data_IF_791678091063
#
_entry.id   IF_791678091063
#
_cell.length_a   1.000
_cell.length_b   1.000
_cell.length_c   1.000
_cell.angle_alpha   90.00
_cell.angle_beta   90.00
_cell.angle_gamma   90.00
#
_symmetry.space_group_name_H-M   'P 1'
#
loop_
_entity.id
_entity.type
_entity.pdbx_description
1 polymer ?
#
# COMPACT_ATOMS: atom_id res chain seq x y z
N UNK A 1 -9.28 46.48 -5.22
CA UNK A 1 -9.73 46.21 -6.29
C UNK A 1 -11.22 45.30 -6.25
N UNK A 2 -12.40 45.43 -6.85
CA UNK A 2 -13.52 44.49 -7.01
C UNK A 2 -13.22 43.38 -7.17
N UNK A 3 -13.13 41.86 -6.59
CA UNK A 3 -12.79 40.22 -6.61
C UNK A 3 -12.98 39.92 -8.27
N UNK A 4 -14.38 40.40 -8.85
CA UNK A 4 -15.10 40.28 -9.82
C UNK A 4 -14.24 41.42 -11.34
N UNK A 5 -14.24 42.08 -11.04
CA UNK A 5 -12.77 43.07 -11.89
C UNK A 5 -11.44 42.56 -12.23
N UNK A 6 -10.66 41.78 -11.39
CA UNK A 6 -9.60 40.95 -11.60
C UNK A 6 -9.63 39.72 -12.60
N UNK A 7 -10.72 39.13 -12.10
CA UNK A 7 -11.02 37.66 -12.76
C UNK A 7 -11.78 37.94 -14.25
N UNK A 8 -11.96 39.22 -14.42
CA UNK A 8 -12.84 39.82 -15.80
C UNK A 8 -11.35 39.92 -16.85
N UNK A 9 -10.42 41.07 -15.71
CA UNK A 9 -8.87 41.05 -17.03
C UNK A 9 -7.95 40.18 -16.99
N UNK A 10 -7.98 38.91 -15.90
CA UNK A 10 -6.92 37.82 -16.24
C UNK A 10 -7.33 36.76 -17.62
N UNK A 11 -8.91 36.99 -17.39
CA UNK A 11 -9.28 35.93 -18.39
C UNK A 11 -8.90 36.51 -19.80
N UNK A 12 -8.56 37.92 -20.03
CA UNK A 12 -8.02 38.16 -21.55
C UNK A 12 -6.82 38.21 -21.55
N UNK A 13 -5.80 37.75 -20.27
CA UNK A 13 -4.57 37.63 -20.78
C UNK A 13 -4.07 36.44 -21.82
N UNK A 14 -3.05 37.00 -22.78
CA UNK A 14 -2.35 35.82 -23.10
C UNK A 14 -1.47 34.95 -22.63
N UNK A 15 -2.01 34.38 -21.92
CA UNK A 15 -1.38 32.98 -21.02
C UNK A 15 -0.14 32.08 -21.79
N UNK A 16 0.98 31.69 -21.31
CA UNK A 16 2.06 31.23 -22.00
C UNK A 16 1.99 29.77 -22.40
N UNK A 17 1.47 29.29 -21.53
CA UNK A 17 0.82 27.69 -20.95
C UNK A 17 -0.61 27.88 -20.57
N UNK A 18 -1.61 26.93 -21.36
CA UNK A 18 -3.00 27.67 -21.01
C UNK A 18 -3.38 26.44 -19.98
N UNK A 19 -4.19 27.69 -18.85
CA UNK A 19 -4.37 27.41 -17.65
C UNK A 19 -5.25 25.71 -17.60
N UNK A 20 -4.85 25.08 -16.25
CA UNK A 20 -5.78 23.54 -16.45
C UNK A 20 -7.21 23.89 -16.11
N UNK A 21 -8.65 23.26 -16.79
CA UNK A 21 -9.80 23.47 -15.95
C UNK A 21 -9.80 23.61 -14.48
N UNK A 22 -8.88 22.68 -14.08
CA UNK A 22 -8.83 23.47 -12.23
C UNK A 22 -9.03 24.24 -11.78
N UNK A 23 -8.68 25.66 -12.42
CA UNK A 23 -8.47 26.95 -12.32
C UNK A 23 -10.08 27.13 -12.28
N UNK A 24 -11.12 26.56 -12.59
CA UNK A 24 -12.08 27.14 -12.66
C UNK A 24 -12.50 26.99 -11.33
N UNK A 25 -11.94 26.67 -10.42
CA UNK A 25 -12.32 25.87 -9.00
C UNK A 25 -11.63 26.63 -8.08
N UNK A 26 -9.78 26.51 -8.67
CA UNK A 26 -9.21 27.27 -7.48
C UNK A 26 -8.77 28.94 -8.05
N UNK A 27 -8.16 29.57 -7.40
CA UNK A 27 -7.77 30.65 -7.54
C UNK A 27 -6.59 30.73 -8.28
N UNK A 28 -6.06 31.72 -9.03
CA UNK A 28 -4.68 32.38 -9.70
C UNK A 28 -4.13 33.67 -8.56
N UNK A 29 -3.06 33.21 -8.20
CA UNK A 29 -2.04 33.77 -7.81
C UNK A 29 -1.91 34.97 -8.34
N UNK A 30 -1.84 36.26 -7.87
CA UNK A 30 -2.07 37.23 -8.56
C UNK A 30 -1.44 38.58 -8.19
N UNK A 31 0.05 39.04 -8.23
CA UNK A 31 0.91 39.97 -7.65
C UNK A 31 1.46 40.93 -8.60
N UNK A 32 1.41 41.71 -8.67
CA UNK A 32 1.50 43.69 -8.86
C UNK A 32 3.04 43.91 -8.95
N UNK A 33 4.03 44.36 -8.94
CA UNK A 33 5.14 45.04 -8.19
C UNK A 33 5.48 46.30 -10.20
N UNK A 34 5.06 46.81 -9.73
CA UNK A 34 5.47 48.25 -10.81
C UNK A 34 4.55 48.15 -12.20
N UNK A 35 5.74 47.79 -13.20
CA UNK A 35 5.24 47.80 -14.55
C UNK A 35 5.10 46.61 -14.71
N UNK A 36 4.88 45.39 -13.55
CA UNK A 36 5.00 43.92 -13.86
C UNK A 36 4.07 43.28 -13.09
N UNK A 37 3.43 42.26 -14.05
CA UNK A 37 2.30 41.71 -13.21
C UNK A 37 2.54 40.43 -13.14
N UNK A 38 2.41 39.24 -12.10
CA UNK A 38 2.93 38.03 -12.06
C UNK A 38 2.07 37.45 -11.59
N UNK A 39 1.32 36.22 -12.36
CA UNK A 39 0.02 35.01 -12.41
C UNK A 39 0.31 34.12 -12.27
N UNK A 40 0.04 33.23 -10.99
CA UNK A 40 0.48 31.44 -10.72
C UNK A 40 -0.65 31.24 -10.87
N UNK A 41 -0.64 30.12 -11.75
CA UNK A 41 -1.80 28.90 -11.59
C UNK A 41 -1.17 27.69 -12.10
N UNK A 42 -2.09 26.34 -12.02
CA UNK A 42 -1.94 25.32 -12.21
C UNK A 42 -2.16 25.21 -14.15
N UNK A 43 -1.12 24.28 -14.90
CA UNK A 43 -1.08 23.83 -16.34
C UNK A 43 -1.41 22.37 -15.90
N UNK A 44 -2.36 21.84 -17.08
CA UNK A 44 -2.09 20.03 -17.34
C UNK A 44 -0.88 19.69 -17.81
N UNK A 45 -0.08 18.75 -17.01
CA UNK A 45 0.95 17.99 -17.24
C UNK A 45 -0.22 16.73 -18.52
N UNK A 46 0.41 16.91 -19.50
CA UNK A 46 -0.08 15.74 -20.34
C UNK A 46 1.16 14.72 -20.68
N UNK A 47 2.24 14.91 -20.34
CA UNK A 47 3.24 14.29 -19.98
C UNK A 47 3.77 13.44 -18.71
N UNK A 48 3.17 13.72 -17.71
CA UNK A 48 2.87 13.22 -16.61
C UNK A 48 3.39 12.07 -16.36
N UNK A 49 4.58 11.34 -15.78
CA UNK A 49 5.32 9.55 -15.33
C UNK A 49 4.13 8.94 -14.29
N UNK A 50 4.20 7.83 -14.50
CA UNK A 50 3.93 7.08 -13.60
C UNK A 50 4.10 7.17 -12.37
N UNK A 51 3.74 7.48 -10.91
CA UNK A 51 4.56 7.83 -10.17
C UNK A 51 5.19 6.42 -9.33
N UNK A 52 4.20 5.35 -9.33
CA UNK A 52 4.68 3.83 -9.26
C UNK A 52 6.27 3.46 -10.33
N UNK A 53 6.13 4.06 -11.35
CA UNK A 53 7.40 3.94 -12.31
C UNK A 53 9.06 5.05 -11.67
N UNK A 54 8.13 5.90 -11.54
CA UNK A 54 9.36 7.08 -11.59
C UNK A 54 9.87 7.88 -10.26
N UNK A 55 8.68 7.33 -9.27
CA UNK A 55 9.00 7.49 -7.84
C UNK A 55 9.89 6.43 -7.04
N UNK A 56 11.01 6.91 -6.13
CA UNK A 56 11.95 6.26 -5.66
C UNK A 56 10.48 5.76 -4.54
N UNK A 57 10.52 4.61 -3.64
CA UNK A 57 10.11 4.61 -2.29
C UNK A 57 8.06 3.68 -2.16
N UNK A 58 7.95 4.50 -3.61
CA UNK A 58 6.23 3.98 -3.53
C UNK A 58 5.81 2.51 -3.93
N UNK A 59 7.09 1.37 -3.73
CA UNK A 59 6.73 0.18 -4.27
C UNK A 59 6.32 -0.22 -5.10
N UNK A 60 5.54 -1.28 -5.33
CA UNK A 60 4.81 -1.79 -6.57
C UNK A 60 3.77 -2.47 -6.56
N UNK A 61 2.57 -2.20 -7.37
CA UNK A 61 1.07 -2.81 -7.18
C UNK A 61 1.65 -3.68 -8.24
N UNK A 62 0.80 -4.88 -8.31
CA UNK A 62 0.59 -6.49 -8.83
C UNK A 62 -0.83 -6.58 -8.44
N UNK A 63 -1.44 -6.91 -9.97
CA UNK A 63 -2.88 -7.06 -9.49
C UNK A 63 -2.51 -8.24 -10.78
N UNK A 64 -4.04 -8.78 -10.36
CA UNK A 64 -4.86 -10.26 -10.99
C UNK A 64 -6.31 -9.49 -11.71
N UNK A 65 -6.52 -8.35 -11.76
CA UNK A 65 -6.97 -7.77 -12.79
C UNK A 65 -7.59 -7.51 -14.13
N UNK A 66 -8.64 -6.95 -14.63
CA UNK A 66 -8.46 -7.37 -16.00
C UNK A 66 -7.99 -6.70 -17.25
N UNK A 67 -6.35 -5.72 -16.80
CA UNK A 67 -5.32 -5.23 -17.57
C UNK A 67 -4.27 -5.76 -16.64
N UNK A 68 -3.89 -6.61 -16.57
CA UNK A 68 -2.75 -7.32 -15.41
C UNK A 68 -2.45 -7.84 -16.84
N UNK A 69 -0.95 -7.55 -17.05
CA UNK A 69 -0.17 -7.70 -18.13
C UNK A 69 0.59 -9.07 -17.85
N UNK A 70 1.83 -8.89 -17.17
CA UNK A 70 3.08 -10.03 -16.55
C UNK A 70 3.19 -10.21 -14.68
N UNK A 71 2.17 -9.32 -14.35
CA UNK A 71 2.36 -9.01 -12.76
C UNK A 71 1.51 -10.34 -11.65
N UNK A 72 0.81 -11.55 -12.25
CA UNK A 72 0.35 -12.87 -12.40
C UNK A 72 1.50 -13.36 -11.19
N UNK A 73 2.37 -13.80 -11.67
CA UNK A 73 3.83 -14.33 -11.03
C UNK A 73 4.12 -13.73 -9.66
N UNK A 74 4.49 -12.36 -9.79
CA UNK A 74 4.33 -11.24 -8.40
C UNK A 74 3.88 -10.95 -7.78
N UNK A 75 1.88 -10.88 -7.85
CA UNK A 75 1.16 -11.36 -6.92
C UNK A 75 1.22 -12.63 -6.25
N UNK A 76 1.60 -13.83 -6.79
CA UNK A 76 1.36 -15.10 -6.70
C UNK A 76 2.26 -15.53 -5.77
N UNK A 77 3.57 -14.95 -5.97
CA UNK A 77 4.50 -14.72 -5.05
C UNK A 77 4.63 -14.14 -3.75
N UNK A 78 3.84 -12.42 -3.73
CA UNK A 78 3.79 -12.14 -2.77
C UNK A 78 2.79 -12.63 -1.71
N UNK A 79 2.21 -13.26 -2.13
CA UNK A 79 0.67 -13.89 -1.28
C UNK A 79 0.99 -15.19 -1.10
N UNK A 80 1.99 -16.20 -1.42
CA UNK A 80 2.62 -17.72 -1.49
C UNK A 80 1.45 -18.08 -1.83
N UNK A 81 0.80 -18.26 -2.93
CA UNK A 81 0.35 -18.81 -3.70
C UNK A 81 0.49 -19.45 -4.73
N UNK A 82 0.36 -20.22 -5.88
CA UNK A 82 0.46 -21.64 -6.60
C UNK A 82 0.04 -20.53 -8.20
N UNK A 83 0.34 -21.24 -9.44
CA UNK A 83 -0.30 -20.64 -10.21
C UNK A 83 -2.18 -20.83 -10.62
N UNK A 84 -2.54 -21.69 -9.49
CA UNK A 84 -3.91 -21.73 -9.52
C UNK A 84 -4.32 -21.10 -8.85
N UNK A 85 -3.85 -20.13 -7.65
CA UNK A 85 -4.58 -19.04 -7.16
C UNK A 85 -4.72 -19.98 -5.89
N UNK A 86 -4.32 -21.07 -5.21
CA UNK A 86 -4.75 -21.92 -3.99
C UNK A 86 -3.38 -21.59 -3.37
N UNK A 87 -2.76 -22.27 -1.94
CA UNK A 87 -2.19 -22.20 -1.12
C UNK A 87 -0.77 -22.79 -1.85
N UNK A 88 0.31 -22.21 -2.00
CA UNK A 88 1.70 -22.66 -2.48
C UNK A 88 2.09 -23.69 -1.17
N UNK A 89 1.56 -24.78 -1.87
CA UNK A 89 2.39 -26.14 -0.56
C UNK A 89 3.47 -26.80 -0.84
N UNK A 90 4.27 -26.43 -1.95
CA UNK A 90 5.51 -26.93 -2.30
C UNK A 90 6.50 -26.02 -1.12
N UNK A 91 5.92 -24.73 -1.25
CA UNK A 91 6.90 -23.91 0.17
C UNK A 91 6.91 -24.64 1.17
N UNK A 92 6.14 -25.66 1.66
CA UNK A 92 6.49 -26.54 2.59
C UNK A 92 7.21 -27.51 2.38
N UNK A 93 7.77 -27.66 1.34
CA UNK A 93 8.71 -28.82 1.17
C UNK A 93 9.75 -28.54 0.75
N UNK A 94 10.66 -27.18 0.79
CA UNK A 94 11.47 -26.44 0.06
C UNK A 94 12.80 -26.41 1.13
N UNK A 95 12.60 -26.86 2.13
CA UNK A 95 13.40 -26.90 3.11
C UNK A 95 13.47 -25.61 4.21
N UNK A 96 14.15 -25.28 5.34
CA UNK A 96 14.15 -24.67 6.24
C UNK A 96 12.36 -23.90 7.33
N UNK A 97 12.66 -23.16 7.77
CA UNK A 97 11.49 -22.79 8.39
C UNK A 97 10.02 -23.35 8.48
N UNK A 98 9.57 -23.09 6.94
CA UNK A 98 8.31 -23.45 6.45
C UNK A 98 8.47 -25.20 6.28
N UNK A 99 9.18 -25.89 5.65
CA UNK A 99 8.79 -27.28 6.08
C UNK A 99 9.13 -28.10 7.69
N UNK A 100 9.76 -27.28 8.71
CA UNK A 100 10.03 -27.25 9.85
C UNK A 100 8.82 -27.28 10.46
N UNK A 101 8.11 -26.23 10.25
CA UNK A 101 6.71 -25.87 10.94
C UNK A 101 5.83 -26.86 10.34
N UNK A 102 6.09 -27.33 8.81
CA UNK A 102 4.51 -28.32 8.57
C UNK A 102 4.85 -29.88 9.20
N UNK A 103 6.34 -30.09 9.08
CA UNK A 103 6.76 -31.46 9.59
C UNK A 103 6.22 -31.83 11.40
N UNK A 104 6.67 -30.72 12.05
CA UNK A 104 6.18 -30.66 13.58
C UNK A 104 4.53 -30.63 13.47
N UNK A 105 3.57 -30.22 12.77
CA UNK A 105 2.10 -29.68 13.09
C UNK A 105 1.74 -31.42 12.87
N UNK A 106 2.37 -31.86 11.36
CA UNK A 106 2.19 -32.80 10.48
C UNK A 106 2.43 -34.41 11.66
N UNK A 107 3.25 -34.08 12.15
CA UNK A 107 3.74 -35.29 13.24
C UNK A 107 2.97 -35.36 14.72
N UNK A 108 2.58 -34.27 15.02
CA UNK A 108 1.79 -33.17 15.89
C UNK A 108 0.02 -34.28 15.75
N UNK A 109 -0.31 -34.12 14.75
CA UNK A 109 -1.60 -34.43 14.06
C UNK A 109 -1.70 -36.16 13.79
N UNK A 110 -0.73 -36.52 12.74
CA UNK A 110 -0.44 -38.13 12.63
C UNK A 110 -0.52 -38.95 13.85
N UNK A 111 -0.12 -38.41 15.27
CA UNK A 111 -0.20 -38.82 16.36
C UNK A 111 -1.65 -39.07 16.97
N UNK A 112 -2.39 -38.65 16.39
CA UNK A 112 -4.41 -38.44 17.10
C UNK A 112 -5.21 -38.71 16.06
N UNK A 113 -4.65 -38.44 14.35
CA UNK A 113 -5.60 -38.98 13.31
C UNK A 113 -5.68 -40.61 13.36
N UNK A 114 -6.98 -41.07 13.23
CA UNK A 114 -7.06 -42.30 13.17
C UNK A 114 -6.30 -43.04 11.86
N UNK A 115 -6.45 -42.59 10.59
CA UNK A 115 -6.28 -42.97 9.93
C UNK A 115 -4.36 -43.52 9.99
N UNK A 116 -3.55 -42.40 10.39
CA UNK A 116 -2.49 -42.69 10.65
C UNK A 116 -2.52 -43.69 12.00
N UNK A 117 -3.16 -43.56 12.60
CA UNK A 117 -2.73 -44.38 13.48
C UNK A 117 -3.06 -46.04 13.32
N UNK A 118 -3.86 -46.14 12.25
CA UNK A 118 -4.28 -47.95 12.01
C UNK A 118 -3.78 -48.05 10.96
N UNK A 119 -2.93 -47.07 9.76
CA UNK A 119 -1.59 -47.75 9.24
C UNK A 119 -0.72 -47.69 10.02
N UNK A 120 0.17 -47.16 11.17
CA UNK A 120 0.83 -47.23 12.09
C UNK A 120 0.97 -48.53 12.77
N UNK A 121 -0.17 -48.86 13.24
CA UNK A 121 -0.07 -50.45 13.96
C UNK A 121 0.05 -51.57 12.70
N UNK A 122 -0.82 -51.29 11.96
CA UNK A 122 -0.94 -52.63 10.50
C UNK A 122 0.15 -52.77 9.95
N UNK A 123 1.18 -51.68 9.98
CA UNK A 123 2.56 -51.95 9.80
C UNK A 123 3.78 -51.95 10.82
N UNK A 124 3.11 -51.95 11.77
CA UNK A 124 4.17 -51.82 13.25
C UNK A 124 4.57 -52.85 13.77
N UNK A 125 5.20 -53.07 14.59
CA UNK A 125 5.35 -54.51 15.05
C UNK A 125 4.72 -54.12 16.55
N UNK A 126 4.03 -53.07 17.08
CA UNK A 126 3.20 -53.20 18.42
C UNK A 126 1.53 -52.83 18.01
N UNK A 127 0.52 -53.92 18.49
CA UNK A 127 -0.87 -53.91 18.06
C UNK A 127 -1.36 -53.05 18.93
N UNK A 128 -1.04 -52.59 20.36
CA UNK A 128 -0.99 -51.36 21.02
C UNK A 128 -0.29 -50.14 21.46
N UNK A 129 -1.00 -49.21 20.51
CA UNK A 129 0.28 -48.11 20.48
C UNK A 129 0.35 -46.86 21.37
N UNK A 130 0.75 -46.47 22.48
CA UNK A 130 1.52 -45.05 23.00
C UNK A 130 1.51 -43.85 22.45
N UNK A 131 0.99 -42.84 23.03
CA UNK A 131 0.94 -41.59 21.85
C UNK A 131 2.41 -41.87 21.54
N UNK A 132 2.98 -41.82 22.30
CA UNK A 132 5.21 -41.70 22.36
C UNK A 132 5.86 -42.79 21.12
N UNK A 133 4.47 -43.85 21.14
CA UNK A 133 5.28 -44.80 19.86
C UNK A 133 4.90 -44.27 18.80
N UNK A 134 3.24 -43.52 18.34
CA UNK A 134 2.44 -43.19 16.99
C UNK A 134 3.68 -41.65 16.69
N UNK A 135 4.15 -41.02 17.72
CA UNK A 135 5.12 -39.81 17.34
C UNK A 135 6.42 -40.33 17.02
N UNK A 136 6.67 -41.27 17.58
CA UNK A 136 8.17 -41.81 17.38
C UNK A 136 7.95 -42.08 15.35
N UNK A 137 7.18 -42.92 15.54
CA UNK A 137 6.49 -43.73 13.69
C UNK A 137 6.32 -42.88 13.31
N UNK A 138 5.67 -41.40 13.33
CA UNK A 138 5.58 -40.36 12.22
C UNK A 138 6.79 -39.71 11.99
N UNK A 139 7.51 -39.44 13.12
CA UNK A 139 9.02 -38.97 13.12
C UNK A 139 9.74 -39.91 12.05
N UNK A 140 9.57 -40.87 12.48
CA UNK A 140 10.29 -41.98 11.12
C UNK A 140 10.17 -42.43 9.75
N UNK A 141 8.77 -41.93 9.72
CA UNK A 141 7.78 -41.84 8.45
C UNK A 141 8.50 -40.73 7.67
N UNK A 142 8.29 -39.69 8.35
CA UNK A 142 8.96 -38.13 7.72
C UNK A 142 10.22 -38.66 7.16
N UNK A 143 11.00 -38.65 7.80
CA UNK A 143 12.23 -38.92 7.77
C UNK A 143 12.46 -39.91 6.24
N UNK A 144 11.83 -40.71 6.20
CA UNK A 144 11.91 -41.76 5.15
C UNK A 144 11.28 -41.12 3.84
N UNK A 145 9.94 -40.24 3.93
CA UNK A 145 9.63 -39.69 2.94
C UNK A 145 10.58 -38.62 2.46
N UNK A 146 10.98 -37.73 3.43
CA UNK A 146 12.09 -37.00 2.91
C UNK A 146 13.22 -37.17 1.79
N UNK A 147 13.98 -38.68 2.33
CA UNK A 147 14.84 -39.46 1.51
C UNK A 147 14.38 -40.00 0.04
N UNK A 148 12.92 -39.81 0.02
CA UNK A 148 12.70 -39.73 -1.61
C UNK A 148 11.83 -41.05 -1.51
N UNK A 149 11.97 -41.69 -0.85
CA UNK A 149 10.98 -43.40 -0.58
C UNK A 149 9.88 -43.14 -0.33
N UNK A 150 8.80 -44.31 -0.60
CA UNK A 150 7.49 -44.48 -0.24
C UNK A 150 7.66 -45.21 1.04
N UNK A 151 7.05 -45.50 2.17
CA UNK A 151 7.20 -45.91 3.55
C UNK A 151 5.92 -46.99 3.44
N UNK A 152 6.16 -48.09 2.89
CA UNK A 152 5.36 -49.24 2.90
C UNK A 152 4.23 -48.94 2.06
N UNK A 153 4.71 -48.80 0.68
CA UNK A 153 3.69 -47.98 -0.21
C UNK A 153 2.92 -46.42 0.11
N UNK A 154 2.76 -46.03 1.09
CA UNK A 154 2.23 -44.78 1.15
C UNK A 154 3.38 -43.66 1.57
N UNK A 155 2.87 -42.74 0.83
CA UNK A 155 3.24 -41.35 0.99
C UNK A 155 2.50 -40.25 1.60
N UNK A 156 3.14 -39.25 1.80
CA UNK A 156 2.81 -38.17 2.94
C UNK A 156 1.29 -37.98 2.53
N UNK A 157 0.85 -37.76 1.05
CA UNK A 157 -0.27 -36.70 0.97
C UNK A 157 -1.37 -38.34 0.64
N UNK A 158 -1.02 -39.54 0.32
CA UNK A 158 -1.84 -40.40 1.26
C UNK A 158 -2.87 -40.46 1.91
N UNK A 159 -2.06 -39.71 2.90
CA UNK A 159 -3.21 -39.47 4.45
C UNK A 159 -3.98 -38.42 3.87
N UNK A 160 -5.52 -38.22 4.62
CA UNK A 160 -6.65 -37.16 3.65
C UNK A 160 -6.34 -35.75 4.87
N UNK A 161 -6.03 -36.25 5.97
CA UNK A 161 -5.42 -35.23 6.68
C UNK A 161 -4.44 -33.79 6.81
N UNK A 162 -3.75 -34.84 5.70
CA UNK A 162 -2.17 -34.25 5.21
C UNK A 162 -2.48 -32.92 4.34
N UNK A 163 -3.70 -32.60 3.59
CA UNK A 163 -3.94 -31.53 3.03
C UNK A 163 -4.86 -29.99 4.27
N UNK A 164 -5.21 -30.67 4.76
CA UNK A 164 -6.18 -30.02 5.99
C UNK A 164 -4.51 -29.34 6.75
N UNK A 165 -3.44 -29.89 7.26
CA UNK A 165 -2.60 -29.46 7.66
C UNK A 165 -1.75 -28.36 7.15
N UNK A 166 -1.52 -28.98 5.84
CA UNK A 166 -0.77 -28.41 5.07
C UNK A 166 -1.29 -27.08 4.84
N UNK A 167 -2.51 -27.01 4.45
CA UNK A 167 -3.38 -25.39 4.22
C UNK A 167 -3.75 -24.12 5.53
N UNK A 168 -3.94 -24.98 6.60
CA UNK A 168 -3.51 -24.51 8.39
C UNK A 168 -2.15 -24.04 8.46
N UNK A 169 -1.22 -24.92 8.02
CA UNK A 169 0.16 -24.62 8.25
C UNK A 169 0.60 -23.45 7.67
N UNK A 170 -0.13 -23.50 6.37
CA UNK A 170 0.45 -22.19 5.41
C UNK A 170 -0.32 -21.37 5.89
N UNK A 171 -1.46 -21.26 6.30
CA UNK A 171 -2.22 -19.68 6.26
C UNK A 171 -1.24 -19.33 7.67
N UNK A 172 -1.16 -19.94 8.52
CA UNK A 172 0.14 -19.67 9.73
C UNK A 172 1.39 -19.19 9.39
N UNK A 173 1.79 -19.66 8.40
CA UNK A 173 3.20 -18.82 7.78
C UNK A 173 2.85 -17.88 7.07
N UNK A 174 1.95 -17.46 6.02
CA UNK A 174 1.89 -16.67 5.53
C UNK A 174 1.08 -14.86 6.55
N UNK A 175 0.47 -15.36 7.78
CA UNK A 175 -0.36 -14.81 8.40
C UNK A 175 0.82 -14.03 9.11
N UNK A 176 2.62 -15.13 9.24
CA UNK A 176 3.73 -14.43 10.67
C UNK A 176 4.58 -14.02 9.45
N UNK A 177 4.49 -13.95 8.30
CA UNK A 177 5.15 -13.18 7.48
C UNK A 177 6.42 -14.31 7.05
N UNK A 178 6.56 -15.20 6.92
CA UNK A 178 7.25 -16.36 6.78
C UNK A 178 7.52 -17.03 5.48
N UNK A 179 6.27 -16.67 4.94
CA UNK A 179 6.45 -17.23 3.12
C UNK A 179 5.45 -15.92 2.97
N UNK A 180 5.57 -16.08 1.55
CA UNK A 180 5.09 -14.58 0.87
C UNK A 180 5.85 -13.88 1.69
N UNK A 181 5.43 -12.35 0.98
CA UNK A 181 5.92 -11.20 1.19
C UNK A 181 4.98 -10.66 2.20
N UNK A 182 5.82 -10.42 4.15
CA UNK A 182 5.22 -9.78 5.56
C UNK A 182 3.98 -8.56 4.95
N UNK A 183 4.91 -7.71 4.55
CA UNK A 183 4.56 -6.56 4.16
C UNK A 183 3.45 -5.99 3.17
N UNK A 184 3.73 -7.24 2.39
CA UNK A 184 2.33 -7.19 0.98
C UNK A 184 0.53 -6.17 1.69
N UNK A 185 0.23 -5.47 1.27
CA UNK A 185 -1.61 -5.13 1.40
C UNK A 185 -2.15 -5.29 0.29
N UNK A 186 -3.25 -6.02 0.57
CA UNK A 186 -4.28 -6.18 -0.24
C UNK A 186 -5.44 -5.25 -0.61
N UNK A 187 -5.63 -5.16 -1.90
CA UNK A 187 -6.13 -4.40 -2.41
C UNK A 187 -7.52 -4.40 -3.20
N UNK A 188 -8.61 -4.11 -2.81
CA UNK A 188 -9.58 -3.57 -3.97
C UNK A 188 -9.60 -2.58 -4.93
N UNK A 189 -10.07 -3.01 -6.18
CA UNK A 189 -9.97 -2.17 -7.33
C UNK A 189 -12.02 -1.63 -8.15
N UNK A 190 -11.95 -0.65 -7.84
CA UNK A 190 -12.99 0.44 -8.03
C UNK A 190 -12.94 0.64 -9.81
N UNK A 191 -13.60 0.53 -10.59
CA UNK A 191 -14.23 0.62 -12.19
C UNK A 191 -15.49 0.56 -12.72
N UNK A 192 -15.53 1.81 -13.03
CA UNK A 192 -17.05 2.43 -13.61
C UNK A 192 -17.11 3.64 -14.75
N UNK A 193 -15.83 4.29 -14.23
CA UNK A 193 -16.07 5.78 -15.26
C UNK A 193 -14.31 6.29 -14.74
N UNK A 194 -13.92 5.08 -14.24
CA UNK A 194 -12.27 5.55 -13.73
C UNK A 194 -12.57 4.80 -12.67
N UNK A 195 -10.75 4.46 -12.35
CA UNK A 195 -10.17 3.36 -11.75
C UNK A 195 -9.62 3.97 -10.38
N UNK A 196 -10.35 3.26 -9.06
CA UNK A 196 -10.16 3.51 -8.55
C UNK A 196 -9.33 2.23 -7.42
N UNK A 197 -8.30 2.30 -6.81
CA UNK A 197 -7.35 1.18 -5.65
C UNK A 197 -7.76 2.01 -4.07
N UNK A 198 -7.78 0.86 -3.64
CA UNK A 198 -8.02 1.10 -2.00
C UNK A 198 -7.72 -0.13 -1.29
N UNK A 199 -7.35 0.14 -0.20
CA UNK A 199 -7.00 -1.32 1.23
C UNK A 199 -8.06 -1.91 1.13
N UNK A 200 -7.85 -3.34 0.96
CA UNK A 200 -8.93 -4.08 0.70
C UNK A 200 -9.77 -3.87 1.99
N UNK A 201 -11.15 -3.56 2.22
CA UNK A 201 -11.98 -3.46 3.15
C UNK A 201 -12.15 -2.10 3.79
N UNK A 202 -11.28 -1.12 3.56
CA UNK A 202 -11.70 -0.12 4.07
C UNK A 202 -12.49 1.15 3.55
N UNK A 203 -12.56 0.63 1.89
CA UNK A 203 -13.84 1.47 1.38
C UNK A 203 -15.25 0.98 1.62
N UNK A 204 -16.20 2.31 1.66
CA UNK A 204 -17.87 1.67 1.28
C UNK A 204 -17.85 1.55 -0.48
N UNK A 205 -17.35 0.75 -0.90
CA UNK A 205 -17.47 0.52 -2.25
C UNK A 205 -18.73 0.04 -3.03
N UNK A 206 -19.51 0.41 -4.81
CA UNK A 206 -20.35 -0.77 -4.96
C UNK A 206 -19.92 -2.20 -5.31
N UNK A 207 -20.91 -2.33 -4.70
CA UNK A 207 -20.72 -4.03 -5.18
C UNK A 207 -20.69 -4.65 -6.42
N UNK A 208 -21.31 -3.69 -7.32
CA UNK A 208 -21.19 -4.09 -8.59
C UNK A 208 -19.85 -4.21 -9.27
N UNK A 209 -18.82 -2.61 -9.24
CA UNK A 209 -17.97 -2.34 -10.07
C UNK A 209 -16.65 -2.24 -9.19
N UNK A 210 -16.86 -3.13 -8.30
CA UNK A 210 -15.70 -3.06 -7.32
C UNK A 210 -14.68 -5.01 -7.06
N UNK A 211 -14.19 -5.10 -7.75
CA UNK A 211 -13.10 -6.15 -7.50
C UNK A 211 -12.28 -6.17 -6.03
N UNK A 212 -13.00 -7.29 -5.19
CA UNK A 212 -12.56 -7.37 -3.89
C UNK A 212 -11.21 -8.08 -4.27
N UNK A 213 -9.73 -7.71 -3.17
CA UNK A 213 -8.53 -8.13 -3.59
C UNK A 213 -7.93 -8.76 -4.94
N UNK A 214 -8.63 -7.58 -5.74
CA UNK A 214 -8.26 -7.41 -6.78
C UNK A 214 -5.96 -7.26 -7.36
N UNK A 215 -5.80 -7.09 -6.17
CA UNK A 215 -4.56 -6.50 -6.30
C UNK A 215 -3.74 -6.77 -4.81
N UNK A 216 -2.40 -7.01 -4.89
CA UNK A 216 -1.78 -5.96 -4.20
C UNK A 216 -0.37 -4.88 -4.43
N UNK A 217 -0.31 -4.15 -3.22
CA UNK A 217 1.02 -3.39 -2.84
C UNK A 217 1.71 -4.39 -2.08
N UNK A 218 3.18 -4.45 -2.71
CA UNK A 218 4.67 -4.39 -2.28
C UNK A 218 5.56 -3.69 -2.25
N UNK A 219 6.27 -3.48 -0.96
CA UNK A 219 7.08 -2.35 -0.50
C UNK A 219 8.20 -2.94 -1.59
N UNK A 220 9.23 -1.62 -2.11
CA UNK A 220 10.21 -2.00 -2.72
C UNK A 220 11.15 -1.42 -1.32
N UNK A 221 12.60 -1.14 -1.19
CA UNK A 221 13.46 -1.54 -0.65
C UNK A 221 13.45 -0.30 0.32
N UNK A 222 13.14 0.83 -0.19
CA UNK A 222 12.89 2.42 0.42
C UNK A 222 11.64 2.26 1.03
N UNK A 223 10.57 1.82 1.00
CA UNK A 223 9.69 1.94 1.23
C UNK A 223 9.85 0.98 2.50
N UNK A 224 10.16 -0.50 2.87
CA UNK A 224 10.57 -0.87 3.74
C UNK A 224 11.23 -0.44 4.57
N UNK A 225 12.55 0.31 4.46
CA UNK A 225 13.39 1.37 5.30
C UNK A 225 12.39 2.13 5.61
N UNK A 226 11.19 2.98 4.87
CA UNK A 226 10.74 3.48 5.82
C UNK A 226 9.47 2.81 6.90
N UNK A 227 8.65 1.79 6.55
CA UNK A 227 7.90 0.65 6.99
C UNK A 227 9.74 0.47 8.83
N UNK A 228 10.25 0.04 8.16
CA UNK A 228 11.25 -0.44 9.64
C UNK A 228 11.78 0.94 10.57
N UNK A 229 11.57 2.43 10.05
CA UNK A 229 11.56 3.33 10.40
C UNK A 229 10.14 3.87 11.44
N UNK A 230 9.70 3.70 10.68
CA UNK A 230 8.29 4.03 11.66
C UNK A 230 8.07 3.14 12.65
N UNK A 231 7.71 2.03 12.30
CA UNK A 231 7.09 0.93 12.99
C UNK A 231 7.21 1.35 14.83
N UNK A 232 8.37 1.79 15.25
CA UNK A 232 8.85 2.20 16.36
C UNK A 232 8.09 3.14 17.22
N UNK A 233 7.66 4.34 16.31
CA UNK A 233 6.19 5.46 16.55
C UNK A 233 4.85 4.86 16.28
N UNK A 234 4.76 4.09 15.48
CA UNK A 234 3.24 3.58 15.22
C UNK A 234 2.98 2.44 15.89
N UNK A 235 3.27 1.93 16.86
CA UNK A 235 3.73 1.11 18.05
C UNK A 235 2.63 1.95 19.14
N UNK A 236 2.78 2.82 19.17
CA UNK A 236 2.27 3.68 20.25
C UNK A 236 0.79 4.14 19.97
N UNK A 237 0.46 4.59 18.86
CA UNK A 237 -0.46 5.00 17.99
C UNK A 237 -1.07 4.93 16.74
N UNK A 238 -1.64 5.33 15.99
CA UNK A 238 -2.22 5.46 14.85
C UNK A 238 -2.97 6.31 14.53
N UNK A 239 -2.73 7.10 13.04
CA UNK A 239 -3.25 8.44 12.75
C UNK A 239 -4.26 8.52 11.30
N UNK A 240 -5.29 8.84 11.81
CA UNK A 240 -6.83 8.74 10.79
C UNK A 240 -7.10 9.65 10.06
N UNK A 241 -7.66 9.84 9.17
CA UNK A 241 -8.50 10.77 8.26
C UNK A 241 -9.84 10.68 9.05
N UNK A 242 -10.36 11.80 9.48
CA UNK A 242 -11.98 11.92 10.02
C UNK A 242 -12.57 12.13 9.01
N UNK A 243 -11.95 12.57 7.78
CA UNK A 243 -12.73 12.45 6.36
C UNK A 243 -13.24 14.27 6.11
N UNK A 244 -13.82 14.25 5.08
CA UNK A 244 -14.83 15.87 4.67
C UNK A 244 -14.09 16.94 5.03
N UNK A 245 -12.23 17.41 4.82
CA UNK A 245 -11.87 18.06 5.59
C UNK A 245 -11.71 18.51 6.78
N UNK A 246 -12.45 17.44 7.43
CA UNK A 246 -12.38 18.18 9.52
C UNK A 246 -10.83 17.68 9.88
N UNK A 247 -9.83 17.28 9.56
CA UNK A 247 -8.99 17.27 9.36
C UNK A 247 -8.63 15.46 10.25
N UNK A 248 -7.21 15.40 11.14
CA UNK A 248 -6.53 14.09 11.43
C UNK A 248 -6.69 14.24 12.91
N UNK A 249 -6.58 12.73 13.05
CA UNK A 249 -6.73 11.97 15.00
C UNK A 249 -6.07 11.21 14.89
N UNK A 250 -5.12 11.91 15.94
CA UNK A 250 -4.21 10.14 16.42
C UNK A 250 -5.01 9.35 17.46
N UNK A 251 -5.21 8.33 17.14
CA UNK A 251 -5.46 7.32 18.29
C UNK A 251 -4.55 6.68 19.00
N UNK A 252 -4.65 6.66 20.37
CA UNK A 252 -3.46 5.79 20.72
C UNK A 252 -4.03 4.89 21.57
N UNK A 253 -3.32 3.70 22.41
CA UNK A 253 -3.95 2.73 23.44
C UNK A 253 -4.08 3.35 24.71
N UNK A 254 -3.66 4.54 25.01
CA UNK A 254 -4.16 5.67 26.04
C UNK A 254 -5.38 6.04 25.65
N UNK A 255 -6.26 6.78 26.35
CA UNK A 255 -7.28 7.39 26.35
C UNK A 255 -7.33 8.53 25.73
N UNK A 256 -6.03 8.72 25.27
CA UNK A 256 -5.84 9.91 24.45
C UNK A 256 -6.68 10.03 22.73
N UNK A 257 -7.22 10.93 22.36
CA UNK A 257 -7.13 11.24 21.25
C UNK A 257 -7.62 12.83 20.57
N UNK A 258 -5.95 12.87 20.52
CA UNK A 258 -5.68 14.50 19.76
C UNK A 258 -6.47 14.75 18.57
N UNK A 259 -6.50 15.83 18.11
CA UNK A 259 -7.29 16.43 16.64
C UNK A 259 -6.41 17.38 16.23
N UNK A 260 -6.31 17.64 14.78
CA UNK A 260 -5.13 17.98 14.33
C UNK A 260 -5.74 19.14 12.97
N UNK A 261 -5.21 19.48 12.34
CA UNK A 261 -5.37 20.10 10.99
C UNK A 261 -4.85 19.29 10.17
N UNK A 262 -3.61 19.09 9.88
CA UNK A 262 -2.88 18.55 8.80
C UNK A 262 -2.45 16.97 9.74
N UNK A 263 -2.05 16.41 8.58
CA UNK A 263 -1.00 14.98 9.02
C UNK A 263 -0.17 15.14 9.56
N UNK A 264 0.72 16.41 9.39
CA UNK A 264 2.53 16.41 9.68
C UNK A 264 2.68 16.94 11.11
N UNK A 265 0.92 17.96 11.59
CA UNK A 265 1.32 18.29 12.84
C UNK A 265 1.02 17.21 13.86
N UNK A 266 -0.23 15.83 13.11
CA UNK A 266 -0.49 14.91 14.19
C UNK A 266 0.70 13.89 14.24
N UNK A 267 1.88 13.42 12.73
CA UNK A 267 2.93 12.60 12.93
C UNK A 267 3.77 13.35 14.25
N UNK A 268 3.97 14.64 14.27
CA UNK A 268 4.76 15.34 15.19
C UNK A 268 4.24 15.60 16.34
N UNK A 269 3.35 15.13 16.64
CA UNK A 269 2.75 14.65 18.22
C UNK A 269 3.09 13.74 18.74
N UNK A 270 2.83 12.60 17.63
CA UNK A 270 2.83 11.01 17.81
C UNK A 270 4.21 10.92 17.77
N UNK A 271 5.25 11.11 17.01
CA UNK A 271 6.76 11.10 17.46
C UNK A 271 7.40 11.48 18.96
N UNK A 272 6.52 12.54 19.11
CA UNK A 272 6.77 13.57 20.46
C UNK A 272 6.21 12.14 21.76
N UNK A 273 5.12 11.99 21.22
CA UNK A 273 4.64 10.78 22.52
C UNK A 273 4.87 9.44 22.54
N UNK A 274 5.43 8.95 21.56
CA UNK A 274 6.58 7.74 21.70
C UNK A 274 7.73 7.36 21.97
N UNK A 275 8.30 9.41 21.82
CA UNK A 275 9.55 9.71 22.12
C UNK A 275 10.36 8.80 23.53
N UNK A 276 10.86 8.52 24.07
CA UNK A 276 11.69 7.45 25.17
C UNK A 276 10.76 6.43 25.72
N UNK A 277 9.47 6.05 25.14
CA UNK A 277 9.33 4.99 25.42
C UNK A 277 9.55 3.73 24.61
N UNK A 278 9.39 2.64 25.46
CA UNK A 278 9.97 1.19 24.95
C UNK A 278 8.90 0.25 24.70
N UNK A 279 8.61 -0.05 23.02
CA UNK A 279 7.97 -1.08 23.05
C UNK A 279 8.38 -2.37 23.04
N UNK A 280 7.05 -3.21 23.37
CA UNK A 280 7.00 -4.76 23.33
C UNK A 280 6.84 -5.45 21.61
N UNK A 281 7.81 -6.32 21.66
CA UNK A 281 7.07 -7.43 20.24
C UNK A 281 6.23 -6.88 20.08
N UNK A 282 4.82 -7.25 20.63
CA UNK A 282 3.88 -7.36 19.62
C UNK A 282 3.58 -5.95 19.09
N UNK A 283 3.49 -4.96 19.95
CA UNK A 283 3.58 -4.01 19.90
C UNK A 283 4.33 -3.22 18.57
N UNK A 284 5.69 -3.64 18.32
CA UNK A 284 6.39 -3.10 17.25
C UNK A 284 5.45 -4.34 15.53
N UNK A 285 4.68 -5.24 15.84
CA UNK A 285 4.07 -5.97 15.33
C UNK A 285 2.87 -4.92 14.34
N UNK A 286 2.31 -4.55 15.80
CA UNK A 286 0.96 -3.61 15.42
C UNK A 286 1.85 -2.46 14.58
N UNK A 287 2.05 -2.10 15.13
CA UNK A 287 3.22 -0.58 15.01
C UNK A 287 3.88 -0.77 13.60
N UNK A 288 4.15 -1.98 12.88
CA UNK A 288 4.49 -2.16 11.55
C UNK A 288 3.37 -2.54 10.35
N UNK A 289 2.23 -3.06 11.07
CA UNK A 289 0.98 -3.33 10.32
C UNK A 289 0.67 -1.75 10.19
N UNK A 290 0.49 -0.86 10.91
CA UNK A 290 0.11 0.56 10.84
C UNK A 290 0.72 1.41 9.81
N UNK A 291 2.59 0.90 10.15
CA UNK A 291 3.21 1.91 9.37
C UNK A 291 3.44 1.10 7.79
N UNK A 292 2.79 0.05 7.75
CA UNK A 292 2.77 -0.42 6.16
C UNK A 292 1.41 0.15 5.71
N UNK A 293 0.57 0.29 6.21
CA UNK A 293 -0.74 0.43 5.83
C UNK A 293 -1.11 2.05 5.68
N UNK A 294 -0.12 2.79 6.59
CA UNK A 294 -0.35 3.98 6.06
C UNK A 294 0.38 4.63 4.97
N UNK A 295 1.46 4.16 4.78
CA UNK A 295 2.46 4.14 3.60
C UNK A 295 1.70 3.49 2.18
N UNK A 296 1.11 2.74 2.50
CA UNK A 296 -0.03 2.06 0.80
C UNK A 296 -0.97 2.86 0.85
N UNK A 297 -1.63 3.67 1.69
CA UNK A 297 -2.57 4.60 1.89
C UNK A 297 -2.06 5.86 0.91
N UNK A 298 -0.83 6.15 1.57
CA UNK A 298 -0.23 7.24 0.87
C UNK A 298 0.04 7.24 -0.85
N UNK A 299 0.40 6.24 -1.06
CA UNK A 299 1.09 5.39 -2.02
C UNK A 299 -0.37 5.66 -3.25
N UNK A 300 -1.41 5.25 -2.58
CA UNK A 300 -2.33 4.92 -3.32
C UNK A 300 -2.99 6.28 -3.64
N UNK A 301 -3.17 7.39 -2.73
CA UNK A 301 -3.39 8.79 -2.53
C UNK A 301 -3.12 9.04 -4.25
N UNK A 302 -1.49 9.21 -4.31
CA UNK A 302 -0.75 9.88 -5.61
C UNK A 302 -0.99 8.65 -6.53
N UNK A 303 -0.87 7.74 -6.85
CA UNK A 303 -1.53 6.92 -7.70
C UNK A 303 -2.87 7.06 -8.47
N UNK A 304 -3.79 6.63 -7.46
CA UNK A 304 -4.97 7.03 -7.25
C UNK A 304 -5.53 8.66 -8.48
N UNK A 305 -4.79 9.81 -8.09
CA UNK A 305 -4.53 11.03 -8.68
C UNK A 305 -3.96 11.11 -9.77
N UNK A 306 -3.13 10.06 -9.60
CA UNK A 306 -2.45 10.21 -11.34
C UNK A 306 -3.27 9.33 -12.44
N UNK A 307 -4.00 8.10 -11.68
CA UNK A 307 -4.94 7.52 -12.68
C UNK A 307 -6.07 8.66 -12.77
N UNK A 308 -6.42 9.38 -12.12
CA UNK A 308 -7.58 10.51 -12.33
C UNK A 308 -7.00 11.91 -13.36
N UNK A 309 -5.73 11.52 -13.57
CA UNK A 309 -4.95 12.56 -15.03
C UNK A 309 -4.56 14.00 -13.79
N UNK A 310 -5.19 14.07 -12.79
CA UNK A 310 -4.28 15.16 -11.58
C UNK A 310 -2.98 15.47 -11.94
N UNK A 311 -2.75 15.66 -13.23
CA UNK A 311 -0.82 15.82 -13.50
C UNK A 311 -0.95 17.24 -13.64
N UNK A 312 -0.22 18.32 -13.13
CA UNK A 312 -0.05 19.67 -13.19
C UNK A 312 1.67 19.92 -13.30
N UNK A 313 1.47 21.21 -14.15
CA UNK A 313 2.87 21.89 -13.83
C UNK A 313 2.29 23.58 -13.01
N UNK A 314 2.70 23.88 -12.17
CA UNK A 314 2.87 25.17 -11.63
C UNK A 314 3.36 26.02 -12.51
N UNK A 315 2.89 26.91 -13.15
CA UNK A 315 2.81 28.24 -14.24
C UNK A 315 3.02 29.58 -13.66
N UNK A 316 4.13 30.19 -13.25
CA UNK A 316 4.71 31.96 -12.97
C UNK A 316 4.47 32.64 -14.69
N UNK A 317 3.48 32.89 -15.09
CA UNK A 317 3.71 33.89 -15.79
C UNK A 317 3.62 35.30 -15.69
N UNK A 318 4.58 36.23 -16.18
CA UNK A 318 5.51 37.46 -15.97
C UNK A 318 5.01 37.85 -17.01
N UNK A 319 3.71 39.28 -17.15
CA UNK A 319 3.47 39.92 -18.05
C UNK A 319 4.09 41.47 -17.88
N UNK A 320 4.56 42.32 -18.63
CA UNK A 320 5.12 43.51 -18.74
C UNK A 320 3.91 44.24 -19.35
N UNK A 321 3.61 45.63 -18.83
CA UNK A 321 2.87 47.00 -19.26
C UNK A 321 3.19 47.41 -20.14
N UNK A 322 2.94 47.61 -21.25
CA UNK A 322 3.20 48.13 -22.57
C UNK A 322 2.35 49.47 -22.86
N UNK A 323 1.31 49.44 -21.79
CA UNK A 323 -0.04 50.48 -22.35
C UNK A 323 0.82 51.91 -21.16
N UNK A 324 -0.74 52.24 -20.42
CA UNK A 324 -0.22 53.73 -20.03
C UNK A 324 -0.61 52.89 -18.81
N UNK A 325 -0.14 53.99 -17.42
CA UNK A 325 -0.74 54.18 -16.25
C UNK A 325 -2.34 53.51 -15.68
N UNK A 326 -2.90 54.15 -16.30
CA UNK A 326 -4.51 54.72 -16.16
C UNK A 326 -5.40 53.51 -17.57
N UNK A 327 -4.57 52.86 -18.06
CA UNK A 327 -4.85 52.40 -19.10
C UNK A 327 -3.58 50.95 -19.66
N UNK A 328 -3.66 50.04 -18.84
CA UNK A 328 -2.51 49.02 -18.70
C UNK A 328 -2.70 48.10 -19.80
N UNK A 329 -1.54 48.12 -20.95
CA UNK A 329 -1.66 46.90 -21.98
C UNK A 329 -0.61 45.79 -21.31
N UNK A 330 -1.08 44.41 -21.47
CA UNK A 330 -0.49 43.17 -20.61
C UNK A 330 0.64 42.64 -22.06
N UNK A 331 2.01 42.46 -22.04
CA UNK A 331 2.55 41.79 -23.29
C UNK A 331 2.94 40.54 -21.91
N UNK A 332 3.30 39.21 -22.71
CA UNK A 332 3.44 38.42 -21.57
C UNK A 332 5.00 38.35 -22.19
N UNK A 333 5.89 38.01 -20.93
CA UNK A 333 7.19 38.60 -20.76
C UNK A 333 7.69 36.82 -20.48
N UNK A 334 9.15 36.65 -19.76
CA UNK A 334 9.57 35.27 -19.42
C UNK A 334 8.53 34.62 -18.23
N UNK A 335 8.16 33.81 -18.46
CA UNK A 335 7.72 32.41 -17.48
C UNK A 335 8.29 31.29 -16.85
N UNK A 336 8.22 31.20 -15.29
CA UNK A 336 9.06 30.26 -14.76
C UNK A 336 7.49 29.11 -14.91
N UNK A 337 8.35 27.71 -14.65
CA UNK A 337 7.70 26.84 -14.92
C UNK A 337 8.05 25.22 -14.35
N UNK A 338 7.32 25.17 -13.70
CA UNK A 338 7.55 23.55 -12.58
C UNK A 338 6.96 22.75 -13.02
N UNK A 339 6.81 21.39 -13.58
CA UNK A 339 6.08 20.21 -13.74
C UNK A 339 6.32 19.12 -13.31
N UNK A 340 5.41 18.03 -12.91
CA UNK A 340 5.59 16.96 -12.40
C UNK A 340 4.74 16.60 -11.43
N UNK A 341 3.77 17.75 -10.32
CA UNK A 341 2.53 17.55 -9.94
C UNK A 341 1.71 16.49 -9.66
N UNK A 342 1.94 16.01 -9.22
CA UNK A 342 0.59 14.90 -9.13
C UNK A 342 -0.12 15.08 -7.98
N UNK A 343 -1.80 15.18 -8.14
CA UNK A 343 -2.57 15.62 -6.95
C UNK A 343 -2.93 17.19 -6.61
N UNK A 344 -4.09 17.47 -6.53
CA UNK A 344 -4.94 19.52 -7.02
C UNK A 344 -4.09 19.88 -5.83
N UNK A 345 -4.65 19.45 -4.27
CA UNK A 345 -4.12 19.62 -3.30
C UNK A 345 -2.58 20.15 -3.24
N UNK A 346 -1.66 19.24 -3.60
CA UNK A 346 -0.13 19.23 -3.27
C UNK A 346 0.41 20.75 -4.77
N UNK A 347 -0.09 20.31 -5.84
CA UNK A 347 0.20 21.29 -6.70
C UNK A 347 -0.48 23.11 -6.12
N UNK A 348 -1.47 22.52 -5.78
CA UNK A 348 -1.73 23.92 -5.34
C UNK A 348 -1.36 24.75 -4.13
N UNK A 349 -0.61 23.66 -3.20
CA UNK A 349 0.46 24.30 -1.88
C UNK A 349 1.72 24.30 -2.60
N UNK A 350 2.21 23.76 -3.49
CA UNK A 350 3.51 24.23 -3.96
C UNK A 350 3.05 25.47 -5.03
N UNK A 351 2.03 25.92 -5.22
CA UNK A 351 1.98 27.24 -5.92
C UNK A 351 2.14 27.87 -4.97
N UNK A 352 1.33 28.20 -3.94
CA UNK A 352 1.09 29.11 -2.65
C UNK A 352 2.74 29.42 -2.51
N UNK A 353 3.69 28.62 -2.13
CA UNK A 353 4.83 28.56 -1.78
C UNK A 353 6.14 29.53 -2.57
N UNK A 354 5.55 28.87 -4.00
CA UNK A 354 6.75 30.10 -4.64
C UNK A 354 5.97 31.66 -4.72
N UNK A 355 5.07 31.90 -4.23
CA UNK A 355 4.28 33.52 -3.97
C UNK A 355 4.81 34.14 -2.82
N UNK A 356 5.00 33.17 -1.98
CA UNK A 356 5.42 33.69 -0.47
C UNK A 356 6.66 33.66 -0.10
#
# INVERSE_FOLDING_TARGET
MNTTALKTEIGELDFPVAPSFVMDFEDFIVKQEGNTLKVGYLADDLDGEDPMVCCDGQGHLFTAHRHARDEHPHMQEALALDADWQPDLELLSNGGPAEDAFRKEWIRQASIRAEFCVWAESTGRKTESTTAYLKRRATAFWKQQAAGGSVSGKDLWDFSFSLEVATDVWSDLVARGVIGNRDAVSLDCYEHSGTLWSISGTHNSCHWDTARRAGVWVPDELALDNINHNESIYAFGNIEDMGRGKGWKVTTGESVEPEFATWADAWTWLVKFASGKTATAAMLETGRDRARTALCQNVLDEYNAYLAGECYGIVVATFENVGTEDDPEWETGVSDEVWGYIGTDWAVQALNAEFH
#
